data_IF_840582765949
#
_entry.id   IF_840582765949
#
_cell.length_a   1.000
_cell.length_b   1.000
_cell.length_c   1.000
_cell.angle_alpha   90.00
_cell.angle_beta   90.00
_cell.angle_gamma   90.00
#
_symmetry.space_group_name_H-M   'P 1'
#
loop_
_entity.id
_entity.type
_entity.pdbx_description
1 polymer ?
#
# COMPACT_ATOMS: atom_id res chain seq x y z
N UNK A 1 8.08 18.38 -20.50
CA UNK A 1 6.42 18.58 -20.17
C UNK A 1 5.53 18.36 -21.92
N UNK A 2 4.87 17.24 -21.47
CA UNK A 2 3.64 16.86 -22.97
C UNK A 2 2.04 16.56 -21.97
N UNK A 3 1.67 17.08 -21.34
CA UNK A 3 0.34 17.15 -21.09
C UNK A 3 -0.36 17.47 -22.51
N UNK A 4 -1.10 16.26 -22.52
CA UNK A 4 -2.46 15.85 -23.33
C UNK A 4 -3.58 16.70 -22.40
N UNK A 5 -3.94 18.01 -22.79
CA UNK A 5 -4.84 18.89 -22.05
C UNK A 5 -5.94 18.71 -22.42
N UNK A 6 -6.63 17.44 -22.20
CA UNK A 6 -8.49 17.40 -22.07
C UNK A 6 -8.85 17.25 -20.84
N UNK A 7 -9.29 18.31 -20.86
CA UNK A 7 -10.67 18.76 -19.16
C UNK A 7 -11.97 18.46 -19.60
N UNK A 8 -12.27 17.36 -18.65
CA UNK A 8 -13.54 16.96 -18.51
C UNK A 8 -14.39 17.67 -17.31
N UNK A 9 -15.22 18.36 -17.02
CA UNK A 9 -16.20 19.47 -16.36
C UNK A 9 -15.26 19.96 -15.28
N UNK A 10 -14.01 20.59 -15.82
CA UNK A 10 -13.23 21.70 -14.96
C UNK A 10 -11.92 20.73 -14.58
N UNK A 11 -11.21 19.58 -14.19
CA UNK A 11 -10.70 18.40 -13.86
C UNK A 11 -9.69 18.15 -15.17
N UNK A 12 -8.48 18.27 -15.22
CA UNK A 12 -7.56 18.03 -15.97
C UNK A 12 -7.47 16.69 -15.88
N UNK A 13 -7.06 15.94 -16.90
CA UNK A 13 -6.98 14.76 -16.83
C UNK A 13 -5.80 13.69 -16.09
N UNK A 14 -4.39 14.64 -15.78
CA UNK A 14 -3.73 13.90 -14.89
C UNK A 14 -4.37 13.86 -13.29
N UNK A 15 -5.31 15.12 -12.86
CA UNK A 15 -5.91 15.02 -11.83
C UNK A 15 -7.11 14.04 -11.56
N UNK A 16 -7.83 13.00 -12.79
CA UNK A 16 -8.38 12.43 -12.82
C UNK A 16 -7.94 10.91 -12.64
N UNK A 17 -6.71 11.19 -13.67
CA UNK A 17 -6.00 9.88 -13.37
C UNK A 17 -5.46 9.78 -12.00
N UNK A 18 -4.97 10.73 -11.47
CA UNK A 18 -4.37 10.61 -9.86
C UNK A 18 -5.99 9.91 -8.93
N UNK A 19 -7.05 10.44 -9.16
CA UNK A 19 -7.97 10.18 -8.91
C UNK A 19 -8.42 8.62 -8.72
N UNK A 20 -8.25 8.54 -10.01
CA UNK A 20 -8.39 6.74 -10.38
C UNK A 20 -7.51 6.08 -9.39
N UNK A 21 -6.08 6.26 -9.43
CA UNK A 21 -4.95 5.64 -9.31
C UNK A 21 -4.96 5.57 -7.44
N UNK A 22 -5.40 6.79 -6.67
CA UNK A 22 -5.56 6.43 -5.41
C UNK A 22 -6.95 5.71 -4.98
N UNK A 23 -8.23 5.87 -5.70
CA UNK A 23 -9.36 5.12 -5.54
C UNK A 23 -8.94 3.45 -5.19
N UNK A 24 -8.23 3.22 -7.01
CA UNK A 24 -8.24 2.00 -7.03
C UNK A 24 -7.25 1.44 -5.89
N UNK A 25 -5.98 2.19 -5.43
CA UNK A 25 -5.36 1.72 -4.42
C UNK A 25 -5.74 1.44 -3.03
N UNK A 26 -6.80 2.68 -3.12
CA UNK A 26 -7.80 2.70 -1.60
C UNK A 26 -8.89 1.12 -1.82
N UNK A 27 -9.08 0.90 -2.57
CA UNK A 27 -9.88 -0.08 -2.43
C UNK A 27 -9.58 -1.37 -2.58
N UNK A 28 -8.62 -1.81 -3.69
CA UNK A 28 -7.21 -2.78 -3.21
C UNK A 28 -6.71 -2.97 -1.87
N UNK A 29 -6.31 -1.85 -1.29
CA UNK A 29 -5.64 -1.97 -0.05
C UNK A 29 -6.89 -2.59 1.25
N UNK A 30 -7.79 -2.25 1.10
CA UNK A 30 -9.06 -2.52 2.35
C UNK A 30 -10.08 -4.10 1.96
N UNK A 31 -9.98 -3.98 0.29
CA UNK A 31 -10.53 -5.27 -0.37
C UNK A 31 -10.05 -6.42 0.22
N UNK A 32 -8.62 -6.51 0.50
CA UNK A 32 -7.58 -7.15 0.19
C UNK A 32 -7.57 -7.93 2.17
N UNK A 33 -8.12 -6.97 3.10
CA UNK A 33 -7.77 -7.50 4.78
C UNK A 33 -8.60 -8.17 4.70
N UNK A 34 -9.60 -8.60 4.45
CA UNK A 34 -10.52 -9.86 4.92
C UNK A 34 -10.11 -11.17 4.16
N UNK A 35 -9.57 -11.03 3.50
CA UNK A 35 -9.14 -12.40 2.20
C UNK A 35 -7.75 -12.90 3.19
N UNK A 36 -6.71 -12.01 3.38
CA UNK A 36 -5.58 -12.25 4.31
C UNK A 36 -5.88 -12.88 5.66
N UNK A 37 -7.08 -12.19 5.88
CA UNK A 37 -7.21 -12.79 7.77
C UNK A 37 -7.53 -14.49 7.39
N UNK A 38 -8.73 -14.68 6.67
CA UNK A 38 -9.11 -15.88 6.23
C UNK A 38 -8.30 -16.64 6.02
N UNK A 39 -7.19 -16.67 5.32
CA UNK A 39 -6.19 -17.36 4.76
C UNK A 39 -5.71 -17.53 5.72
N UNK A 40 -4.91 -16.60 6.47
CA UNK A 40 -4.13 -17.38 7.58
C UNK A 40 -4.92 -18.19 9.05
N UNK A 41 -6.08 -17.97 8.89
CA UNK A 41 -6.76 -18.46 9.75
C UNK A 41 -6.99 -20.23 9.65
N UNK A 42 -6.81 -20.16 7.66
CA UNK A 42 -7.14 -21.70 7.69
C UNK A 42 -5.52 -22.82 6.90
N UNK A 43 -4.35 -21.10 7.31
CA UNK A 43 -3.17 -22.29 6.91
C UNK A 43 -2.56 -22.73 8.61
N UNK A 44 -2.83 -21.81 9.61
CA UNK A 44 -2.49 -22.06 10.87
C UNK A 44 -2.93 -22.81 11.30
N UNK A 45 -2.28 -23.82 12.42
CA UNK A 45 -3.10 -24.64 13.79
C UNK A 45 -4.27 -24.23 14.54
N UNK A 46 -5.20 -24.43 14.91
CA UNK A 46 -6.31 -24.35 15.35
C UNK A 46 -5.93 -23.49 17.13
N UNK A 47 -4.81 -24.47 17.37
CA UNK A 47 -4.17 -24.24 18.82
C UNK A 47 -3.51 -22.27 18.86
N UNK A 48 -3.02 -22.33 17.68
CA UNK A 48 -2.33 -20.66 17.53
C UNK A 48 -2.85 -19.96 16.50
N UNK A 49 -4.18 -20.26 15.86
CA UNK A 49 -4.78 -19.08 14.60
C UNK A 49 -4.99 -18.03 15.12
N UNK A 50 -5.83 -17.56 16.55
CA UNK A 50 -6.00 -16.25 16.66
C UNK A 50 -5.37 -15.91 17.22
N UNK A 51 -4.35 -16.47 17.84
CA UNK A 51 -2.66 -15.47 18.30
C UNK A 51 -2.19 -14.92 17.35
N UNK A 52 -1.96 -15.66 16.23
CA UNK A 52 -0.98 -15.66 14.86
C UNK A 52 -1.02 -14.36 14.18
N UNK A 53 -2.87 -14.63 14.26
CA UNK A 53 -3.58 -12.98 13.79
C UNK A 53 -3.34 -12.46 14.49
N UNK A 54 -3.29 -12.06 15.92
CA UNK A 54 -3.21 -10.77 16.97
C UNK A 54 -1.44 -10.06 16.07
N UNK A 55 -0.86 -11.41 16.49
CA UNK A 55 0.89 -10.38 16.20
C UNK A 55 0.53 -10.18 14.71
N UNK A 56 0.37 -10.66 13.51
CA UNK A 56 0.31 -10.15 12.45
C UNK A 56 -0.35 -8.59 12.10
N UNK A 57 -1.40 -8.53 13.16
CA UNK A 57 -2.62 -7.25 12.93
C UNK A 57 -1.30 -6.28 13.90
N UNK A 58 -0.66 -6.90 14.77
CA UNK A 58 -0.04 -5.30 16.23
C UNK A 58 1.23 -5.07 14.56
N UNK A 59 1.77 -6.06 14.07
CA UNK A 59 2.89 -5.54 13.14
C UNK A 59 2.82 -4.96 12.35
N UNK A 60 1.53 -5.58 11.63
CA UNK A 60 1.02 -4.33 10.59
C UNK A 60 0.75 -2.89 10.97
N UNK A 61 -0.32 -2.63 12.48
CA UNK A 61 -0.53 -1.67 13.07
C UNK A 61 0.73 -0.70 13.14
N UNK A 62 1.51 -1.31 13.97
CA UNK A 62 2.98 -0.41 14.27
C UNK A 62 3.39 -0.38 13.37
N UNK A 63 3.90 -0.97 12.18
CA UNK A 63 4.41 -0.12 11.09
C UNK A 63 3.49 0.67 10.25
N UNK A 64 2.20 0.68 9.92
CA UNK A 64 1.56 2.09 9.77
C UNK A 64 1.52 3.02 10.96
N UNK A 65 1.33 2.87 12.15
CA UNK A 65 2.09 4.10 12.93
C UNK A 65 3.41 4.58 12.72
N UNK A 66 4.28 4.06 12.29
CA UNK A 66 5.63 4.25 12.51
C UNK A 66 6.34 4.97 11.23
N UNK A 67 4.99 4.22 9.83
CA UNK A 67 5.14 5.36 8.64
C UNK A 67 5.11 6.43 8.46
N UNK A 68 4.34 7.34 8.98
CA UNK A 68 4.05 8.97 9.11
C UNK A 68 5.41 9.59 9.19
N UNK A 69 5.81 9.13 10.72
CA UNK A 69 7.55 9.57 11.26
C UNK A 69 8.11 9.03 10.17
N UNK A 70 8.59 8.47 9.73
CA UNK A 70 9.93 8.12 9.17
C UNK A 70 9.50 8.67 7.92
N UNK A 71 8.30 8.83 7.57
CA UNK A 71 8.15 9.99 5.79
C UNK A 71 8.55 11.12 6.25
N UNK A 72 7.82 11.87 7.59
CA UNK A 72 7.87 13.23 7.73
C UNK A 72 9.14 13.51 8.30
N UNK A 73 10.19 12.86 8.40
CA UNK A 73 11.62 13.04 9.14
C UNK A 73 12.63 12.83 8.00
N UNK A 74 12.32 12.54 6.87
CA UNK A 74 13.01 12.24 5.72
C UNK A 74 12.53 13.50 4.90
N UNK A 75 11.49 14.15 5.22
CA UNK A 75 11.21 15.02 4.27
C UNK A 75 11.52 16.13 5.01
N UNK A 76 11.95 16.21 6.01
CA UNK A 76 12.17 17.05 6.71
C UNK A 76 13.97 17.08 7.00
N UNK A 77 14.72 16.21 6.33
CA UNK A 77 16.15 16.11 6.15
C UNK A 77 16.50 16.43 4.58
N UNK A 78 15.67 15.69 3.45
CA UNK A 78 16.25 15.34 2.39
C UNK A 78 15.29 15.75 1.39
N UNK A 79 14.26 16.32 2.10
CA UNK A 79 12.89 16.74 0.62
C UNK A 79 11.78 16.15 0.55
N UNK A 80 10.71 16.16 0.08
CA UNK A 80 9.62 15.30 0.02
C UNK A 80 9.72 14.70 -1.24
N UNK A 81 9.98 15.02 -1.97
CA UNK A 81 11.04 14.21 -3.60
C UNK A 81 11.55 12.68 -3.27
N UNK A 82 12.37 12.34 -2.71
CA UNK A 82 13.20 11.79 -2.41
C UNK A 82 12.22 10.87 -1.11
N UNK A 83 11.92 11.62 0.07
CA UNK A 83 10.83 10.66 0.78
C UNK A 83 9.92 9.97 0.17
N UNK A 84 8.94 10.85 -0.99
CA UNK A 84 7.42 10.25 -1.22
C UNK A 84 8.30 9.31 -2.08
N UNK A 85 9.49 9.57 -2.79
CA UNK A 85 10.17 8.10 -3.81
C UNK A 85 11.10 6.99 -2.83
N UNK A 86 10.96 6.91 -1.80
CA UNK A 86 11.50 6.24 -0.66
C UNK A 86 9.93 5.10 -0.71
N UNK A 87 8.97 5.72 0.11
CA UNK A 87 7.34 5.13 -0.43
C UNK A 87 6.99 4.63 -1.50
N UNK A 88 7.38 5.25 -2.50
CA UNK A 88 6.91 4.53 -3.72
C UNK A 88 7.48 3.43 -4.04
N UNK A 89 9.04 3.49 -3.59
CA UNK A 89 10.19 2.83 -4.17
C UNK A 89 9.97 1.14 -3.38
N UNK A 90 9.18 1.14 -1.81
CA UNK A 90 8.53 0.34 -1.48
C UNK A 90 7.19 -0.66 -1.34
N UNK A 91 6.27 0.50 -1.51
CA UNK A 91 5.14 0.10 -2.47
C UNK A 91 5.32 -0.48 -3.59
N UNK A 92 6.17 -0.26 -4.51
CA UNK A 92 6.72 -1.02 -6.12
C UNK A 92 7.37 -2.31 -5.24
N UNK A 93 8.16 -2.43 -4.77
CA UNK A 93 9.05 -3.87 -4.40
C UNK A 93 7.79 -4.60 -3.66
N UNK A 94 7.49 -4.30 -2.64
CA UNK A 94 6.16 -5.00 -2.55
C UNK A 94 5.11 -5.70 -3.73
N UNK A 95 4.82 -4.76 -4.35
CA UNK A 95 3.77 -5.28 -5.84
C UNK A 95 4.56 -5.80 -6.52
N UNK A 96 5.94 -6.43 -6.66
CA UNK A 96 7.14 -7.26 -7.64
C UNK A 96 7.02 -8.21 -7.02
N UNK A 97 7.40 -8.40 -5.41
CA UNK A 97 7.31 -9.21 -4.67
C UNK A 97 5.76 -10.21 -4.70
N UNK A 98 5.02 -9.55 -4.65
CA UNK A 98 3.27 -10.02 -4.88
C UNK A 98 3.24 -10.78 -6.31
N UNK A 99 3.26 -10.10 -7.16
CA UNK A 99 3.26 -10.64 -8.55
C UNK A 99 4.13 -12.03 -8.83
N UNK A 100 5.67 -11.80 -8.40
CA UNK A 100 6.38 -12.74 -8.45
C UNK A 100 6.04 -14.25 -7.57
N UNK A 101 5.56 -13.86 -6.39
CA UNK A 101 4.82 -15.24 -5.95
C UNK A 101 3.65 -15.25 -6.55
N UNK A 102 2.91 -15.14 -7.11
CA UNK A 102 1.52 -15.36 -7.80
C UNK A 102 2.44 -16.18 -9.27
N UNK A 103 3.14 -15.58 -10.14
CA UNK A 103 3.29 -16.00 -11.21
C UNK A 103 4.32 -17.90 -10.44
N UNK A 104 5.12 -17.61 -9.52
CA UNK A 104 5.33 -19.10 -8.73
C UNK A 104 4.69 -20.58 -8.31
N UNK A 105 3.49 -19.81 -7.95
CA UNK A 105 2.34 -21.02 -7.98
C UNK A 105 1.42 -20.91 -8.49
#
# INVERSE_FOLDING_TARGET
AVGATGSVGGVDAETLLFGVVVAAFGLGSHGFQPVRSAYLMEVLPDRIAGGGLGVVRTLLMGAGALAPGVVGISADLVGFGPAFGLLAASMGAAAVLAAALWLSE
#
